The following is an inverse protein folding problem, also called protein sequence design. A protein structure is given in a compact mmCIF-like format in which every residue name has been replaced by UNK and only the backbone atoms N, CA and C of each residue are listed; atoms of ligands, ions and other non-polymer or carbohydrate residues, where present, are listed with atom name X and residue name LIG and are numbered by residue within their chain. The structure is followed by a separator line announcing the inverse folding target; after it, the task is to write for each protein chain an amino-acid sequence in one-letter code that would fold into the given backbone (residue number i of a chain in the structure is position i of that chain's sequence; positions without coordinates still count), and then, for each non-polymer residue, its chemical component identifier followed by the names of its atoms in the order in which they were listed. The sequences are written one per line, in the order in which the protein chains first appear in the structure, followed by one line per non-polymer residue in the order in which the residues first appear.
data_IF_972882830554
#
_entry.id   IF_972882830554
#
_cell.length_a   1.000
_cell.length_b   1.000
_cell.length_c   1.000
_cell.angle_alpha   90.00
_cell.angle_beta   90.00
_cell.angle_gamma   90.00
#
_symmetry.space_group_name_H-M   'P 1'
#
loop_
_entity.id
_entity.type
_entity.pdbx_description
1 polymer ?
#
# COMPACT_ATOMS: atom_id res chain seq x y z
N UNK A 1 18.31 -19.58 6.24
CA UNK A 1 17.59 -18.04 6.35
C UNK A 1 18.53 -17.60 5.09
N UNK A 2 19.22 -17.16 4.66
CA UNK A 2 20.02 -16.44 3.35
C UNK A 2 19.34 -17.09 2.64
N UNK A 3 19.30 -18.25 2.08
CA UNK A 3 18.30 -18.75 0.84
C UNK A 3 16.88 -17.77 0.26
N UNK A 4 16.06 -17.55 1.84
CA UNK A 4 14.80 -16.84 1.79
C UNK A 4 15.09 -15.34 1.18
N UNK A 5 15.98 -14.75 1.80
CA UNK A 5 16.17 -13.47 2.01
C UNK A 5 16.91 -12.75 0.30
N UNK A 6 17.57 -14.51 -0.57
CA UNK A 6 17.92 -13.84 -1.42
C UNK A 6 16.76 -14.04 -2.94
N UNK A 7 15.56 -14.33 -2.44
CA UNK A 7 14.49 -14.27 -3.52
C UNK A 7 14.44 -13.70 -4.20
N UNK A 8 13.79 -13.78 -5.58
CA UNK A 8 13.80 -14.81 -6.25
C UNK A 8 14.82 -15.78 -7.08
N UNK A 9 16.28 -15.30 -6.46
CA UNK A 9 17.18 -16.38 -7.16
C UNK A 9 17.70 -17.34 -6.54
N UNK A 10 16.97 -17.35 -5.02
CA UNK A 10 17.42 -18.77 -4.68
C UNK A 10 16.63 -19.78 -4.84
N UNK A 11 15.28 -19.50 -5.89
CA UNK A 11 14.81 -20.51 -6.25
C UNK A 11 14.91 -22.07 -6.39
N UNK A 12 16.41 -22.20 -6.81
CA UNK A 12 16.84 -23.71 -7.26
C UNK A 12 16.87 -24.24 -5.53
N UNK A 13 17.77 -23.81 -4.55
CA UNK A 13 17.89 -23.61 -3.16
C UNK A 13 16.81 -24.29 -2.31
N UNK A 14 15.11 -23.51 -2.67
CA UNK A 14 13.95 -23.68 -2.20
C UNK A 14 13.13 -25.17 -2.92
N UNK A 15 13.77 -25.76 -4.03
CA UNK A 15 13.30 -27.40 -4.17
C UNK A 15 13.96 -27.93 -3.42
N UNK A 16 15.36 -27.66 -3.11
CA UNK A 16 15.61 -29.07 -2.43
C UNK A 16 15.35 -28.92 -0.57
N UNK A 17 15.00 -27.66 -0.07
CA UNK A 17 14.56 -27.68 1.21
C UNK A 17 12.50 -28.42 0.73
N UNK A 18 12.09 -27.98 -0.21
CA UNK A 18 10.96 -28.95 -0.60
C UNK A 18 11.37 -30.66 -0.26
N UNK A 19 12.17 -31.01 -0.60
CA UNK A 19 12.15 -32.05 -1.14
C UNK A 19 12.75 -32.96 0.08
N UNK A 20 13.10 -32.00 1.21
CA UNK A 20 13.67 -32.09 2.15
C UNK A 20 12.65 -32.51 3.42
N UNK A 21 11.48 -31.53 3.18
CA UNK A 21 10.41 -31.43 3.61
C UNK A 21 9.30 -32.37 3.60
N UNK A 22 9.19 -32.91 2.32
CA UNK A 22 8.33 -34.19 1.99
C UNK A 22 8.94 -35.44 2.49
N UNK A 23 10.10 -35.39 2.56
CA UNK A 23 11.08 -36.52 3.24
C UNK A 23 10.89 -37.06 4.86
N UNK A 24 10.97 -35.56 5.16
CA UNK A 24 11.79 -35.57 7.18
C UNK A 24 10.13 -35.33 7.50
N UNK A 25 9.13 -34.35 7.10
CA UNK A 25 8.07 -33.90 8.11
C UNK A 25 8.60 -33.30 9.15
N UNK A 26 9.95 -32.66 8.99
CA UNK A 26 10.31 -31.70 10.29
C UNK A 26 10.15 -30.02 10.32
N UNK A 27 8.58 -29.81 9.75
CA UNK A 27 8.21 -28.19 9.56
C UNK A 27 8.48 -27.64 11.01
N UNK A 28 7.82 -28.18 11.68
CA UNK A 28 8.22 -27.31 13.28
C UNK A 28 9.90 -27.28 13.72
N UNK A 29 10.40 -27.54 13.46
CA UNK A 29 12.02 -27.86 13.33
C UNK A 29 12.64 -26.38 12.39
N UNK A 30 12.25 -26.46 11.43
CA UNK A 30 12.30 -25.61 10.87
C UNK A 30 11.52 -24.25 10.99
N UNK A 31 10.46 -24.23 11.15
CA UNK A 31 9.57 -22.90 11.28
C UNK A 31 11.01 -22.22 12.88
N UNK A 32 11.15 -23.27 14.32
CA UNK A 32 12.06 -23.00 15.24
C UNK A 32 13.23 -22.35 14.75
N UNK A 33 13.94 -22.85 13.74
CA UNK A 33 15.36 -22.72 13.76
C UNK A 33 15.50 -21.15 12.56
N UNK A 34 14.12 -20.71 11.95
CA UNK A 34 14.12 -19.44 11.30
C UNK A 34 13.81 -18.30 12.13
N UNK A 35 12.52 -18.98 12.83
CA UNK A 35 12.23 -17.95 13.93
C UNK A 35 13.27 -17.42 14.64
N UNK A 36 14.19 -18.33 15.25
CA UNK A 36 15.55 -18.03 16.18
C UNK A 36 16.50 -16.85 15.06
N UNK A 37 16.57 -17.41 14.00
CA UNK A 37 17.66 -16.46 12.98
C UNK A 37 16.92 -15.16 12.87
N UNK A 38 15.55 -14.71 12.92
CA UNK A 38 15.18 -13.75 12.41
C UNK A 38 15.07 -13.07 13.70
N UNK A 39 15.17 -13.62 14.90
CA UNK A 39 14.57 -12.54 16.55
C UNK A 39 16.72 -11.87 16.39
N UNK A 40 17.38 -12.75 16.11
CA UNK A 40 19.39 -12.96 16.32
C UNK A 40 19.78 -11.83 15.49
N UNK A 41 19.07 -11.64 13.53
CA UNK A 41 19.61 -11.09 12.57
C UNK A 41 18.71 -9.87 12.31
N UNK A 42 17.11 -9.99 12.19
CA UNK A 42 16.12 -9.06 11.61
C UNK A 42 15.85 -8.18 12.60
N UNK A 43 15.10 -8.81 13.77
CA UNK A 43 14.09 -8.18 14.52
C UNK A 43 14.66 -7.16 15.78
N UNK A 44 15.76 -6.23 14.81
CA UNK A 44 16.23 -5.40 16.36
C UNK A 44 16.46 -4.01 15.75
N UNK A 45 16.66 -3.23 16.71
CA UNK A 45 16.58 -1.71 16.57
C UNK A 45 17.21 -1.48 15.14
N UNK A 46 18.70 -2.05 15.19
CA UNK A 46 19.39 -1.31 14.00
C UNK A 46 19.55 -1.78 12.85
N UNK A 47 18.01 -2.50 12.20
CA UNK A 47 17.71 -3.12 10.98
C UNK A 47 16.59 -1.78 11.01
N UNK A 48 16.27 -1.13 9.06
CA UNK A 48 15.83 -0.09 8.95
C UNK A 48 14.76 -0.69 8.58
N UNK A 49 13.42 -0.23 8.91
CA UNK A 49 11.62 -0.90 8.92
C UNK A 49 11.83 -0.85 7.25
N UNK A 50 12.35 -0.11 6.33
CA UNK A 50 12.54 -1.04 4.76
C UNK A 50 13.22 -2.18 4.64
N UNK A 51 14.01 -2.42 4.76
CA UNK A 51 14.83 -4.06 5.01
C UNK A 51 13.82 -4.99 5.73
N UNK A 52 13.17 -4.82 6.65
CA UNK A 52 12.12 -6.10 7.63
C UNK A 52 11.24 -6.15 6.93
N UNK A 53 10.37 -4.45 6.15
CA UNK A 53 9.81 -5.17 5.06
C UNK A 53 10.15 -6.05 3.58
N UNK A 54 11.06 -5.63 3.18
CA UNK A 54 11.84 -6.89 2.01
C UNK A 54 11.67 -8.00 2.87
N UNK A 55 12.53 -8.34 3.71
CA UNK A 55 12.59 -9.59 4.20
C UNK A 55 10.85 -10.32 4.33
N UNK A 56 10.31 -9.59 5.07
CA UNK A 56 8.94 -10.07 5.01
C UNK A 56 8.15 -10.68 3.83
N UNK A 57 8.29 -9.80 2.87
CA UNK A 57 7.82 -9.60 1.40
C UNK A 57 8.37 -11.46 0.94
N UNK A 58 9.68 -11.13 1.13
CA UNK A 58 10.63 -12.16 0.36
C UNK A 58 9.79 -14.16 1.11
N UNK A 59 9.93 -13.75 2.25
CA UNK A 59 9.74 -14.67 3.35
C UNK A 59 8.27 -15.10 3.14
N UNK A 60 7.40 -14.39 3.05
CA UNK A 60 6.31 -14.84 2.33
C UNK A 60 6.08 -15.49 0.68
N UNK A 61 6.72 -14.67 0.33
CA UNK A 61 6.82 -15.62 -1.07
C UNK A 61 7.56 -17.15 -1.10
N UNK A 62 8.39 -16.83 -0.35
CA UNK A 62 9.36 -18.19 -0.87
C UNK A 62 8.90 -19.33 0.48
N UNK A 63 8.54 -19.03 1.82
CA UNK A 63 7.65 -20.06 2.48
C UNK A 63 6.21 -20.56 1.83
N UNK A 64 5.47 -19.60 0.68
CA UNK A 64 4.68 -20.26 -0.12
C UNK A 64 4.76 -21.26 -1.14
N UNK A 65 6.08 -21.39 -1.34
CA UNK A 65 6.81 -22.58 -2.27
C UNK A 65 7.23 -23.58 -1.56
N UNK A 66 7.80 -23.05 0.14
CA UNK A 66 8.47 -24.31 0.38
C UNK A 66 7.53 -25.25 1.27
N UNK A 67 6.23 -25.21 1.97
CA UNK A 67 5.52 -25.43 2.59
C UNK A 67 4.36 -25.17 1.86
N UNK A 68 3.46 -26.05 1.40
CA UNK A 68 1.89 -26.02 0.83
C UNK A 68 1.06 -25.86 1.81
N UNK A 69 1.76 -27.05 3.37
CA UNK A 69 0.49 -26.48 4.49
C UNK A 69 0.87 -24.73 5.03
N UNK A 70 1.38 -24.31 4.85
CA UNK A 70 1.17 -22.74 4.91
C UNK A 70 1.80 -22.91 7.15
N UNK A 71 1.83 -24.08 7.68
CA UNK A 71 2.46 -24.20 9.43
C UNK A 71 3.68 -23.13 9.36
N UNK A 72 4.49 -23.15 8.53
CA UNK A 72 6.06 -22.44 9.21
C UNK A 72 5.68 -21.07 8.63
N UNK A 73 5.11 -21.01 7.71
CA UNK A 73 4.44 -19.25 7.86
C UNK A 73 3.22 -18.64 8.64
N UNK A 74 2.74 -19.38 9.45
CA UNK A 74 1.79 -18.92 10.43
C UNK A 74 2.66 -19.05 11.62
N UNK A 75 4.00 -19.73 12.14
CA UNK A 75 4.37 -19.92 13.46
C UNK A 75 5.65 -18.21 13.01
N UNK A 76 5.97 -18.02 11.76
CA UNK A 76 6.96 -17.55 11.45
C UNK A 76 6.48 -15.63 11.20
N UNK A 77 5.90 -15.53 10.81
CA UNK A 77 5.34 -14.02 10.46
C UNK A 77 4.57 -13.63 11.81
N UNK A 78 4.08 -13.90 12.52
CA UNK A 78 3.62 -13.17 13.92
C UNK A 78 4.64 -12.63 14.96
N UNK A 79 5.86 -12.59 14.88
CA UNK A 79 7.23 -12.03 15.64
C UNK A 79 7.28 -11.14 14.90
N UNK A 80 7.35 -11.42 13.54
CA UNK A 80 7.90 -10.23 12.56
C UNK A 80 6.67 -8.87 12.81
N UNK A 81 5.51 -9.24 12.38
CA UNK A 81 4.51 -8.31 12.54
C UNK A 81 4.29 -7.98 13.78
N UNK A 82 4.05 -8.17 14.92
CA UNK A 82 4.26 -7.73 16.05
C UNK A 82 5.79 -6.70 16.06
N UNK A 83 6.92 -7.17 15.94
CA UNK A 83 7.51 -6.14 15.74
C UNK A 83 7.51 -4.75 14.50
N UNK A 84 6.83 -4.97 14.05
CA UNK A 84 6.64 -4.26 12.89
C UNK A 84 5.66 -2.95 13.14
N UNK A 85 4.91 -3.86 14.36
CA UNK A 85 3.95 -2.86 15.00
C UNK A 85 4.17 -1.89 15.62
N UNK A 86 5.54 -2.21 16.38
CA UNK A 86 5.76 -1.36 17.77
C UNK A 86 6.65 -0.02 16.79
N UNK A 87 7.08 -0.03 15.39
CA UNK A 87 7.60 1.00 14.74
C UNK A 87 6.80 1.84 14.20
N UNK A 88 6.65 3.05 14.68
CA UNK A 88 6.36 4.31 14.31
C UNK A 88 5.89 4.54 12.82
N UNK A 89 7.44 4.07 11.88
CA UNK A 89 7.43 4.30 10.68
C UNK A 89 6.83 3.61 9.44
N UNK A 90 6.62 2.05 10.42
CA UNK A 90 5.72 1.24 9.40
C UNK A 90 4.93 1.51 8.66
N UNK A 91 3.92 2.39 8.79
CA UNK A 91 2.42 2.91 8.04
C UNK A 91 3.67 3.13 6.72
N UNK A 92 4.09 4.33 6.87
CA UNK A 92 5.00 5.31 5.32
C UNK A 92 5.94 3.98 4.85
N UNK A 93 5.99 3.21 5.25
CA UNK A 93 7.18 1.95 4.71
C UNK A 93 6.46 1.21 3.86
N UNK A 94 5.08 1.01 4.34
CA UNK A 94 4.12 -0.32 3.75
C UNK A 94 3.71 1.15 2.26
N UNK A 95 2.83 2.29 2.88
CA UNK A 95 2.87 2.81 1.52
C UNK A 95 3.81 2.88 0.69
N UNK A 96 5.20 3.50 0.76
CA UNK A 96 5.95 3.40 0.01
C UNK A 96 6.36 1.78 -0.98
N UNK A 97 6.59 1.05 -0.14
CA UNK A 97 6.46 -0.39 -0.64
C UNK A 97 5.04 -0.46 -1.69
N UNK A 98 3.76 -0.09 -1.52
CA UNK A 98 2.81 -0.59 -2.50
C UNK A 98 2.79 0.28 -3.43
N UNK A 99 3.31 1.67 -3.27
CA UNK A 99 3.29 2.67 -4.04
C UNK A 99 4.38 3.57 -4.56
N UNK A 100 5.32 2.98 -4.20
CA UNK A 100 6.56 3.88 -4.81
C UNK A 100 7.79 2.99 -6.06
N UNK A 101 8.55 3.49 -6.40
CA UNK A 101 9.66 2.57 -7.21
C UNK A 101 10.26 1.99 -7.08
N UNK A 102 10.62 1.37 -5.57
CA UNK A 102 11.42 0.60 -5.16
C UNK A 102 11.46 -0.99 -5.91
N UNK A 103 12.69 -1.22 -6.29
CA UNK A 103 12.72 -2.92 -6.98
C UNK A 103 12.65 -3.88 -6.20
N UNK A 104 12.99 -3.90 -5.07
CA UNK A 104 12.65 -4.67 -3.93
C UNK A 104 11.11 -5.46 -3.66
N UNK A 105 10.47 -4.47 -4.27
CA UNK A 105 8.63 -4.60 -3.37
C UNK A 105 8.27 -5.11 -5.45
N UNK A 106 8.81 -5.08 -6.27
CA UNK A 106 8.10 -5.27 -7.79
C UNK A 106 7.09 -6.49 -7.74
N UNK A 107 7.65 -7.82 -7.17
CA UNK A 107 6.70 -8.66 -6.78
C UNK A 107 5.80 -8.86 -5.46
N UNK A 108 5.67 -7.74 -4.93
CA UNK A 108 4.32 -7.41 -4.36
C UNK A 108 3.16 -6.57 -5.18
N UNK A 109 4.13 -5.68 -5.79
CA UNK A 109 3.16 -4.90 -7.04
C UNK A 109 2.38 -5.52 -8.45
N UNK A 110 3.56 -6.24 -8.30
CA UNK A 110 2.99 -7.50 -10.06
C UNK A 110 1.32 -8.31 -8.89
N UNK A 111 1.79 -9.05 -7.72
CA UNK A 111 0.88 -9.24 -6.74
C UNK A 111 -0.48 -8.17 -6.79
N UNK A 112 -0.10 -7.27 -6.10
CA UNK A 112 -1.37 -6.03 -6.37
C UNK A 112 -2.54 -5.66 -7.55
N UNK A 113 -1.74 -6.08 -8.91
CA UNK A 113 -2.56 -5.58 -10.08
C UNK A 113 -3.15 -7.12 -10.21
N UNK A 114 -2.27 -8.10 -10.20
CA UNK A 114 -3.07 -9.35 -10.62
C UNK A 114 -4.52 -9.87 -10.21
N UNK A 115 -4.81 -9.49 -8.74
CA UNK A 115 -5.54 -10.07 -7.67
C UNK A 115 -6.81 -9.73 -8.20
N UNK A 116 -7.86 -10.71 -8.70
CA UNK A 116 -9.06 -10.11 -8.86
C UNK A 116 -9.76 -9.23 -7.97
N UNK A 117 -10.78 -8.63 -8.71
CA UNK A 117 -11.82 -7.72 -7.41
C UNK A 117 -12.57 -8.81 -6.82
N UNK A 118 -12.80 -8.89 -5.03
CA UNK A 118 -13.76 -9.40 -5.11
C UNK A 118 -14.83 -8.90 -5.30
N UNK A 119 -15.61 -10.47 -5.46
CA UNK A 119 -17.08 -10.30 -6.41
C UNK A 119 -18.14 -8.87 -5.48
N UNK A 120 -18.99 -8.14 -5.97
CA UNK A 120 -19.53 -6.99 -5.26
C UNK A 120 -20.60 -7.93 -4.76
N UNK A 121 -21.15 -9.06 -4.44
CA UNK A 121 -22.36 -9.37 -4.35
C UNK A 121 -22.41 -10.00 -3.07
N UNK A 122 -21.36 -10.53 -2.56
CA UNK A 122 -21.52 -11.05 -1.09
C UNK A 122 -21.38 -10.19 0.20
N UNK A 123 -22.60 -10.16 0.99
CA UNK A 123 -22.33 -9.44 2.12
C UNK A 123 -20.94 -10.20 2.85
N UNK A 124 -19.90 -9.48 2.91
CA UNK A 124 -18.82 -9.80 3.92
C UNK A 124 -17.87 -10.05 3.08
N UNK A 125 -17.51 -10.33 1.90
CA UNK A 125 -16.11 -10.56 1.34
C UNK A 125 -15.44 -9.70 0.58
N UNK A 126 -15.92 -8.70 0.75
CA UNK A 126 -14.91 -7.45 -0.31
C UNK A 126 -14.01 -6.51 0.23
N UNK A 127 -13.92 -6.59 1.90
CA UNK A 127 -12.77 -5.70 2.31
C UNK A 127 -11.63 -6.61 3.04
N UNK A 128 -10.42 -6.33 3.05
CA UNK A 128 -9.91 -6.30 4.54
C UNK A 128 -10.14 -6.07 5.84
N UNK A 129 -10.92 -6.86 6.52
CA UNK A 129 -11.14 -6.44 7.84
C UNK A 129 -9.58 -6.07 8.57
N UNK A 130 -9.69 -4.96 8.95
CA UNK A 130 -8.53 -4.35 9.49
C UNK A 130 -8.86 -4.42 10.94
N UNK A 131 -8.26 -5.47 11.54
CA UNK A 131 -8.12 -5.92 12.60
C UNK A 131 -7.79 -7.61 13.02
N UNK A 132 -7.08 -7.90 14.04
CA UNK A 132 -6.53 -9.10 14.05
C UNK A 132 -8.19 -9.86 14.95
N UNK A 133 -8.46 -10.61 13.93
CA UNK A 133 -9.44 -11.75 13.95
C UNK A 133 -8.76 -12.85 14.62
N UNK A 134 -9.83 -13.34 15.67
CA UNK A 134 -9.48 -14.32 16.72
C UNK A 134 -8.69 -15.45 15.34
N UNK A 135 -7.99 -16.82 15.95
CA UNK A 135 -8.13 -17.70 15.04
C UNK A 135 -9.50 -18.33 14.89
N UNK A 136 -10.23 -18.59 16.36
CA UNK A 136 -11.34 -19.47 16.32
C UNK A 136 -11.89 -18.08 15.66
N UNK A 137 -12.30 -16.85 15.92
CA UNK A 137 -13.28 -16.33 14.84
C UNK A 137 -12.58 -16.54 13.07
N UNK A 138 -11.92 -16.53 12.51
CA UNK A 138 -11.53 -16.77 11.53
C UNK A 138 -12.20 -18.08 10.85
N UNK A 139 -11.47 -18.96 12.06
CA UNK A 139 -12.02 -20.36 11.79
C UNK A 139 -13.65 -20.46 11.56
N UNK A 140 -14.27 -19.85 12.25
CA UNK A 140 -15.80 -19.61 12.24
C UNK A 140 -16.18 -18.96 10.75
N UNK A 141 -15.58 -17.92 11.03
CA UNK A 141 -16.20 -16.94 9.61
C UNK A 141 -15.98 -17.75 8.30
N UNK A 142 -14.53 -18.74 8.28
CA UNK A 142 -14.47 -20.10 6.98
C UNK A 142 -15.56 -20.86 6.79
N UNK A 143 -16.15 -21.15 7.60
CA UNK A 143 -17.37 -22.38 7.50
C UNK A 143 -18.24 -21.53 7.22
N UNK A 144 -18.47 -20.72 7.56
CA UNK A 144 -19.88 -19.22 7.07
C UNK A 144 -19.37 -18.84 5.00
N UNK A 145 -18.37 -19.14 4.68
CA UNK A 145 -18.18 -18.98 3.53
C UNK A 145 -18.82 -20.21 2.34
N UNK A 146 -19.40 -19.55 1.03
CA UNK A 146 -19.70 -20.84 0.51
C UNK A 146 -18.27 -21.22 -0.59
N UNK A 147 -17.86 -21.08 -0.59
CA UNK A 147 -16.56 -20.80 -1.51
C UNK A 147 -15.43 -21.84 -0.97
N UNK A 148 -15.70 -22.01 0.29
CA UNK A 148 -14.91 -23.15 1.20
C UNK A 148 -15.27 -24.40 0.91
N UNK A 149 -16.83 -24.84 0.69
CA UNK A 149 -16.86 -26.36 0.37
C UNK A 149 -17.23 -26.18 -1.12
N UNK A 150 -16.21 -25.11 -2.19
CA UNK A 150 -15.88 -25.51 -3.18
C UNK A 150 -14.85 -25.72 -3.74
N UNK A 151 -13.72 -25.25 -2.43
CA UNK A 151 -12.49 -25.39 -3.07
C UNK A 151 -12.08 -26.39 -3.56
N UNK A 152 -11.01 -26.75 -4.37
CA UNK A 152 -10.92 -27.86 -5.01
C UNK A 152 -9.12 -28.17 -4.29
N UNK A 153 -8.48 -27.17 -4.03
CA UNK A 153 -7.23 -27.32 -3.04
C UNK A 153 -7.39 -27.34 -1.18
N UNK A 154 -8.77 -27.55 -0.94
CA UNK A 154 -8.94 -27.70 0.29
C UNK A 154 -8.43 -29.06 1.08
N UNK A 155 -7.74 -28.97 2.00
CA UNK A 155 -7.07 -29.59 2.61
C UNK A 155 -7.29 -29.35 3.91
N UNK A 156 -7.24 -30.59 4.99
CA UNK A 156 -7.87 -30.92 6.34
C UNK A 156 -7.40 -30.01 7.17
N UNK A 157 -6.75 -28.84 8.62
CA UNK A 157 -5.90 -28.68 9.21
C UNK A 157 -4.75 -29.62 9.65
N UNK A 158 -3.43 -29.51 9.03
CA UNK A 158 -2.04 -30.10 9.63
C UNK A 158 -2.54 -30.81 10.92
N UNK A 159 -1.53 -31.27 11.52
CA UNK A 159 -1.64 -32.27 12.95
C UNK A 159 -0.80 -31.25 13.59
N UNK A 160 0.33 -30.89 12.95
CA UNK A 160 1.20 -30.21 13.72
C UNK A 160 0.94 -28.68 13.44
N UNK A 161 -0.34 -28.16 13.24
CA UNK A 161 -0.98 -26.95 12.83
C UNK A 161 -1.20 -26.72 14.72
N UNK A 162 -0.18 -25.74 15.00
CA UNK A 162 -0.70 -25.06 16.96
C UNK A 162 -1.80 -24.19 16.76
N UNK A 163 -2.59 -24.10 18.26
CA UNK A 163 -3.71 -23.51 17.93
C UNK A 163 -3.35 -22.24 17.70
N UNK A 164 -2.99 -21.43 17.00
CA UNK A 164 -2.15 -20.04 16.78
C UNK A 164 -1.83 -20.31 14.70
N UNK A 165 -2.67 -21.62 14.61
CA UNK A 165 -2.26 -21.68 13.28
C UNK A 165 -3.19 -20.55 12.34
N UNK A 166 -3.21 -19.76 11.25
CA UNK A 166 -4.45 -19.11 10.38
C UNK A 166 -3.96 -19.53 9.51
N UNK A 167 -4.71 -19.64 8.02
CA UNK A 167 -4.97 -20.23 6.88
C UNK A 167 -3.97 -18.66 6.11
N UNK A 168 -2.68 -17.96 6.48
CA UNK A 168 -2.41 -17.12 6.23
C UNK A 168 -1.74 -17.40 4.50
N UNK A 169 -1.37 -18.53 4.33
CA UNK A 169 -1.24 -19.01 2.70
C UNK A 169 -2.21 -18.50 1.43
N UNK A 170 -3.44 -18.45 2.21
CA UNK A 170 -4.79 -18.13 1.24
C UNK A 170 -5.19 -16.54 1.06
N UNK A 171 -4.40 -15.89 2.16
CA UNK A 171 -3.74 -14.26 2.26
C UNK A 171 -3.15 -13.89 1.25
N UNK A 172 -3.57 -12.88 0.08
CA UNK A 172 -2.54 -11.81 -0.17
C UNK A 172 -1.54 -11.19 0.57
N UNK A 173 -0.47 -10.89 -0.05
CA UNK A 173 0.93 -10.61 0.63
C UNK A 173 0.26 -8.85 0.97
N UNK A 174 -0.41 -8.50 -0.20
CA UNK A 174 -1.08 -7.27 0.21
C UNK A 174 -2.16 -7.28 2.05
N UNK A 175 -2.71 -8.21 1.65
CA UNK A 175 -3.69 -8.28 2.89
C UNK A 175 -2.86 -8.59 4.13
N UNK A 176 -1.49 -9.73 3.98
CA UNK A 176 -0.70 -9.06 5.05
C UNK A 176 0.24 -8.39 5.45
N UNK A 177 0.11 -7.56 4.37
CA UNK A 177 0.91 -6.26 5.41
C UNK A 177 -0.09 -5.24 6.22
N UNK A 178 -2.25 -5.13 5.40
CA UNK A 178 -3.07 -4.52 6.06
C UNK A 178 -3.43 -5.27 7.44
N UNK A 179 -3.33 -6.87 7.43
CA UNK A 179 -3.45 -6.89 9.00
C UNK A 179 -2.59 -6.75 9.77
N UNK A 180 -1.08 -6.16 9.42
CA UNK A 180 -0.14 -5.58 10.97
C UNK A 180 -0.82 -3.97 11.02
N UNK A 181 -1.43 -3.19 10.46
CA UNK A 181 -2.17 -2.19 11.28
C UNK A 181 -3.79 -2.89 11.64
N UNK A 182 -3.95 -2.44 12.77
CA UNK A 182 -5.09 -2.07 13.80
C UNK A 182 -5.59 -1.08 13.34
N UNK A 183 -5.51 0.17 13.02
CA UNK A 183 -5.40 1.47 12.87
C UNK A 183 -5.91 1.58 11.18
N UNK A 184 -6.84 1.47 10.86
CA UNK A 184 -7.38 1.67 9.33
C UNK A 184 -7.34 2.83 9.06
N UNK A 185 -7.73 4.19 9.95
CA UNK A 185 -7.90 5.53 9.60
C UNK A 185 -6.51 6.55 9.79
N UNK A 186 -5.34 5.55 10.19
CA UNK A 186 -4.47 6.18 9.94
C UNK A 186 -3.52 5.68 8.76
N UNK A 187 -3.82 4.09 8.53
CA UNK A 187 -3.16 3.65 7.27
C UNK A 187 -3.91 4.52 5.80
N UNK A 188 -4.76 4.86 5.75
CA UNK A 188 -5.81 5.71 5.35
C UNK A 188 -5.05 7.27 4.81
N UNK A 189 -5.02 7.71 5.78
CA UNK A 189 -4.56 9.00 6.20
C UNK A 189 -3.17 9.24 5.61
N UNK A 190 -2.22 7.98 5.57
CA UNK A 190 -0.75 8.00 4.93
C UNK A 190 -0.57 7.45 3.58
N UNK A 191 -1.92 6.59 2.98
CA UNK A 191 -2.20 6.54 1.57
C UNK A 191 -2.76 7.93 1.04
N UNK A 192 -3.42 8.88 1.92
CA UNK A 192 -3.93 10.06 1.17
C UNK A 192 -2.74 11.17 1.10
N UNK A 193 -1.81 10.98 2.01
CA UNK A 193 -0.44 12.10 1.94
C UNK A 193 0.57 11.53 1.11
N UNK A 194 0.77 10.45 1.05
CA UNK A 194 1.56 9.92 -0.36
C UNK A 194 0.76 10.07 -1.54
N UNK A 195 -0.37 10.22 -1.66
CA UNK A 195 -1.00 10.42 -2.94
C UNK A 195 -0.69 12.23 -3.21
N UNK A 196 -0.99 12.95 -2.51
CA UNK A 196 -0.89 14.12 -2.42
C UNK A 196 0.56 14.95 -2.64
N UNK A 197 1.57 13.98 -1.87
CA UNK A 197 2.93 14.51 -1.93
C UNK A 197 2.94 14.16 -3.30
N UNK A 198 2.63 12.75 -3.97
CA UNK A 198 3.28 12.73 -5.63
C UNK A 198 2.28 13.50 -6.85
N UNK A 199 1.22 13.72 -6.38
CA UNK A 199 0.54 14.14 -7.11
C UNK A 199 1.10 16.14 -7.68
N UNK A 200 1.46 16.55 -6.04
CA UNK A 200 2.27 18.11 -5.71
C UNK A 200 3.23 18.15 -6.73
N UNK A 201 4.00 16.82 -6.85
CA UNK A 201 5.26 16.66 -7.66
C UNK A 201 5.30 16.42 -8.91
N UNK A 202 4.16 16.12 -9.66
CA UNK A 202 3.78 15.93 -10.76
C UNK A 202 4.00 16.81 -11.66
N UNK A 203 5.09 17.11 -12.37
CA UNK A 203 5.11 17.60 -13.96
C UNK A 203 4.46 17.42 -14.78
N UNK A 204 3.64 18.44 -15.78
CA UNK A 204 2.53 18.38 -16.56
C UNK A 204 1.52 17.46 -16.86
N UNK A 205 0.82 17.78 -15.55
CA UNK A 205 -0.25 16.94 -15.07
C UNK A 205 -1.12 15.82 -15.06
N UNK A 206 0.98 15.08 -15.59
CA UNK A 206 0.93 13.59 -15.71
C UNK A 206 0.21 12.62 -14.30
N UNK A 207 -0.93 12.37 -14.32
CA UNK A 207 -1.86 11.58 -13.33
C UNK A 207 -1.97 10.29 -14.07
N UNK A 208 -1.35 9.57 -14.45
CA UNK A 208 -1.77 8.17 -15.38
C UNK A 208 -1.31 7.01 -14.24
N UNK A 209 -0.07 7.29 -13.66
CA UNK A 209 0.44 6.43 -13.08
C UNK A 209 -0.41 6.26 -11.36
N UNK A 210 -0.81 7.44 -10.82
CA UNK A 210 -1.83 7.34 -9.20
C UNK A 210 -2.72 7.19 -9.71
N UNK A 211 -4.03 7.65 -11.07
CA UNK A 211 -5.05 6.85 -11.24
C UNK A 211 -5.14 5.59 -11.57
N UNK A 212 -3.99 4.86 -11.70
CA UNK A 212 -3.91 3.73 -12.35
C UNK A 212 -3.73 2.85 -10.50
N UNK A 213 -2.76 3.65 -9.45
CA UNK A 213 -2.84 2.58 -8.24
C UNK A 213 -4.04 3.16 -7.56
N UNK A 214 -4.58 4.00 -7.40
CA UNK A 214 -6.29 4.23 -6.96
C UNK A 214 -7.28 3.35 -6.65
N UNK A 215 -7.33 3.18 -8.51
CA UNK A 215 -8.38 1.86 -8.98
C UNK A 215 -7.63 0.74 -8.39
N UNK A 216 -6.76 0.40 -8.66
CA UNK A 216 -6.54 -1.29 -7.38
C UNK A 216 -6.50 -0.73 -6.34
N UNK A 217 -6.53 0.44 -5.30
CA UNK A 217 -6.46 0.27 -4.14
C UNK A 217 -8.06 0.61 -3.93
N UNK A 218 -9.03 0.87 -4.72
CA UNK A 218 -10.53 1.09 -4.79
C UNK A 218 -10.58 -0.35 -4.70
N UNK A 219 -10.26 -1.28 -5.66
CA UNK A 219 -10.58 -2.87 -5.57
C UNK A 219 -10.35 -3.40 -4.17
N UNK A 220 -9.22 -2.98 -3.17
CA UNK A 220 -8.84 -3.62 -2.19
C UNK A 220 -9.39 -3.04 -0.73
N UNK A 221 -9.49 -1.96 -0.94
CA UNK A 221 -9.85 -1.32 0.47
C UNK A 221 -11.82 -0.64 0.14
N UNK A 222 -12.18 -0.34 -0.92
CA UNK A 222 -13.67 0.00 -1.09
C UNK A 222 -13.38 1.73 -1.78
N UNK A 223 -14.62 1.68 -2.46
CA UNK A 223 -14.46 2.90 -3.01
C UNK A 223 -14.52 4.40 -2.56
N UNK A 224 -15.39 3.98 -1.20
CA UNK A 224 -15.56 4.71 -0.58
C UNK A 224 -14.42 5.53 0.74
N UNK A 225 -13.59 4.69 0.76
CA UNK A 225 -12.03 4.90 1.55
C UNK A 225 -11.56 5.83 0.68
N UNK A 226 -11.39 5.71 -0.40
CA UNK A 226 -10.49 6.76 -1.62
C UNK A 226 -11.17 7.93 -2.52
N UNK A 227 -12.13 8.43 -1.57
CA UNK A 227 -12.82 9.54 -1.86
C UNK A 227 -11.73 11.01 -2.28
N UNK A 228 -10.86 11.42 -0.70
CA UNK A 228 -10.22 11.81 -0.87
C UNK A 228 -9.09 12.60 -2.09
N UNK A 229 -8.66 10.78 -2.12
CA UNK A 229 -7.48 10.87 -3.74
C UNK A 229 -8.36 10.90 -5.21
N UNK A 230 -9.71 10.62 -4.94
CA UNK A 230 -10.36 10.99 -6.22
C UNK A 230 -10.86 12.46 -6.48
N UNK A 231 -10.88 13.07 -5.02
CA UNK A 231 -11.30 15.11 -4.99
C UNK A 231 -9.55 15.38 -5.94
N UNK A 232 -8.87 14.94 -5.19
CA UNK A 232 -7.40 15.04 -5.48
C UNK A 232 -7.13 15.14 -6.98
N UNK A 233 -7.00 14.04 -7.61
CA UNK A 233 -7.20 13.40 -8.98
C UNK A 233 -7.99 14.21 -9.66
N UNK A 234 -9.05 14.50 -9.68
CA UNK A 234 -10.34 15.52 -10.37
C UNK A 234 -9.63 17.29 -9.97
N UNK A 235 -9.57 17.46 -8.89
CA UNK A 235 -8.85 18.64 -8.89
C UNK A 235 -7.29 19.62 -10.06
N UNK A 236 -6.60 17.93 -10.09
CA UNK A 236 -5.19 18.12 -10.93
C UNK A 236 -6.07 18.38 -12.23
N UNK A 237 -6.98 17.39 -12.77
CA UNK A 237 -7.32 17.57 -14.06
C UNK A 237 -7.96 18.44 -14.59
N UNK A 238 -9.13 19.10 -13.21
CA UNK A 238 -9.55 20.77 -13.11
C UNK A 238 -8.72 21.62 -13.69
N UNK A 239 -7.59 21.45 -12.81
CA UNK A 239 -6.21 22.28 -12.97
C UNK A 239 -5.42 21.97 -14.44
N UNK A 240 -5.70 21.35 -14.56
CA UNK A 240 -5.28 21.50 -16.27
C UNK A 240 -6.13 21.85 -17.45
N UNK A 241 -7.14 21.66 -17.20
CA UNK A 241 -7.84 22.18 -18.31
C UNK A 241 -8.43 23.93 -18.09
N UNK A 242 -7.90 24.00 -16.56
CA UNK A 242 -8.28 25.78 -16.75
C UNK A 242 -7.16 26.17 -16.69
N UNK A 243 -5.58 25.63 -16.41
CA UNK A 243 -4.33 26.10 -17.04
C UNK A 243 -4.57 26.32 -18.90
N UNK A 244 -4.34 25.24 -19.40
CA UNK A 244 -4.71 25.25 -20.73
C UNK A 244 -5.99 26.35 -21.33
N UNK A 245 -7.22 26.87 -20.53
CA UNK A 245 -7.63 27.82 -20.98
C UNK A 245 -7.21 29.28 -20.42
N UNK A 246 -6.49 29.32 -19.74
CA UNK A 246 -6.29 30.44 -18.97
C UNK A 246 -4.64 30.79 -20.52
N UNK A 247 -3.85 30.22 -21.08
CA UNK A 247 -2.68 30.35 -21.61
C UNK A 247 -3.54 30.85 -23.02
N UNK A 248 -4.44 30.22 -23.34
CA UNK A 248 -5.27 30.65 -24.64
C UNK A 248 -5.86 31.57 -24.72
N UNK A 249 -6.15 32.43 -23.69
CA UNK A 249 -6.46 33.77 -23.56
C UNK A 249 -5.60 34.72 -23.40
N UNK A 250 -4.56 34.38 -22.37
CA UNK A 250 -3.43 34.92 -21.72
C UNK A 250 -2.31 35.01 -22.93
N UNK A 251 -1.93 35.95 -23.33
CA UNK A 251 -0.75 36.10 -24.03
C UNK A 251 0.35 37.44 -23.55
N UNK A 252 1.40 36.76 -23.35
CA UNK A 252 2.80 37.71 -22.81
C UNK A 252 2.95 38.06 -21.73
N UNK A 253 4.31 37.92 -21.51
CA UNK A 253 4.81 37.66 -20.04
C UNK A 253 5.31 36.31 -19.67
N UNK A 254 6.37 36.72 -18.12
CA UNK A 254 5.36 35.41 -16.68
C UNK A 254 4.44 34.67 -16.93
N UNK A 255 3.36 35.64 -17.14
CA UNK A 255 2.16 34.56 -17.55
C UNK A 255 2.00 33.58 -17.91
N UNK A 256 2.88 33.23 -19.21
CA UNK A 256 2.78 31.99 -19.92
C UNK A 256 3.71 31.52 -19.45
N UNK A 257 5.04 31.27 -18.42
CA UNK A 257 5.41 30.20 -17.89
C UNK A 257 4.81 29.92 -16.37
N UNK A 258 3.96 30.58 -15.84
CA UNK A 258 3.54 29.64 -14.73
C UNK A 258 2.30 28.98 -14.88
N UNK A 259 2.31 27.63 -14.34
CA UNK A 259 1.17 27.07 -14.32
C UNK A 259 0.47 26.69 -13.11
N UNK A 260 -0.08 27.31 -12.28
CA UNK A 260 -0.76 27.01 -10.96
C UNK A 260 -1.56 26.00 -11.29
N UNK A 261 -1.22 24.94 -10.12
CA UNK A 261 -2.16 24.06 -9.46
C UNK A 261 -3.28 24.91 -8.48
N UNK A 262 -4.78 24.39 -8.66
CA UNK A 262 -5.47 24.88 -7.64
C UNK A 262 -6.65 23.29 -7.29
N UNK A 263 -6.11 23.73 -6.30
CA UNK A 263 -6.33 22.22 -4.97
C UNK A 263 -8.07 22.61 -4.35
N UNK A 264 -8.85 21.74 -3.76
CA UNK A 264 -9.55 22.09 -2.67
C UNK A 264 -8.97 21.39 -1.15
N UNK A 265 -8.93 22.69 -0.42
CA UNK A 265 -8.40 22.45 0.41
C UNK A 265 -8.92 21.77 1.79
N UNK A 266 -10.32 21.17 1.46
CA UNK A 266 -10.78 20.30 3.05
C UNK A 266 -10.26 18.44 2.08
N UNK A 267 -9.62 18.87 1.11
CA UNK A 267 -9.64 17.29 0.60
C UNK A 267 -8.26 16.68 0.58
N UNK A 268 -7.31 17.83 0.67
CA UNK A 268 -5.87 17.84 0.82
C UNK A 268 -5.80 17.91 1.79
N UNK A 269 -4.53 17.00 2.25
CA UNK A 269 -4.07 17.30 3.35
C UNK A 269 -2.76 18.04 3.38
N UNK A 270 -3.03 19.15 5.12
CA UNK A 270 -2.00 20.09 5.33
C UNK A 270 -0.69 20.37 4.64
N UNK A 271 -1.10 21.10 3.92
CA UNK A 271 0.35 21.56 2.70
C UNK A 271 1.05 22.82 3.20
N UNK A 272 2.70 22.75 3.38
CA UNK A 272 3.36 23.71 4.07
C UNK A 272 3.09 24.77 3.42
N UNK A 273 2.15 25.95 4.38
CA UNK A 273 2.36 26.95 3.80
C UNK A 273 2.43 28.09 4.08
N UNK A 274 3.82 27.64 4.32
CA UNK A 274 4.87 29.24 4.48
C UNK A 274 4.64 30.31 4.17
N UNK A 275 4.74 31.25 4.51
CA UNK A 275 4.93 32.99 3.96
C UNK A 275 6.34 32.75 3.23
N UNK A 276 6.23 33.00 1.81
CA UNK A 276 7.34 33.45 1.33
C UNK A 276 6.75 34.60 0.52
N UNK A 277 8.34 35.57 0.23
CA UNK A 277 8.31 37.17 -0.30
C UNK A 277 8.50 36.58 -1.75
N UNK A 278 8.07 36.80 -2.92
CA UNK A 278 7.59 36.54 -4.19
C UNK A 278 8.75 37.55 -4.82
N UNK A 279 9.46 37.43 -6.24
CA UNK A 279 9.70 37.97 -6.73
C UNK A 279 8.33 38.71 -7.26
N UNK A 280 8.55 40.06 -7.69
CA UNK A 280 7.55 41.28 -8.44
C UNK A 280 6.69 40.72 -9.62
N UNK A 281 8.05 40.05 -10.31
CA UNK A 281 7.56 39.39 -11.75
C UNK A 281 6.49 38.22 -11.84
N UNK A 282 6.83 37.53 -10.64
CA UNK A 282 5.92 36.10 -10.14
C UNK A 282 4.80 36.49 -9.79
N UNK A 283 4.88 37.25 -9.01
CA UNK A 283 3.73 38.11 -8.21
C UNK A 283 2.82 38.57 -8.67
N UNK A 284 3.43 39.62 -9.63
CA UNK A 284 2.22 39.61 -10.88
C UNK A 284 1.37 39.10 -11.67
N UNK A 285 2.52 37.59 -12.01
CA UNK A 285 1.74 36.66 -12.94
C UNK A 285 0.36 35.81 -12.26
N UNK A 286 1.47 35.97 -10.74
CA UNK A 286 0.15 34.91 -10.19
C UNK A 286 -1.19 36.01 -9.81
N UNK A 287 -1.13 36.57 -9.81
CA UNK A 287 -2.55 38.10 -9.67
C UNK A 287 -3.18 37.97 -10.96
N UNK A 288 -2.46 38.29 -11.77
CA UNK A 288 -2.97 38.14 -13.36
C UNK A 288 -3.83 36.72 -13.14
N UNK A 289 -3.54 35.44 -12.97
CA UNK A 289 -3.98 34.23 -12.93
C UNK A 289 -5.19 34.33 -11.18
N UNK A 290 -4.82 34.83 -10.59
CA UNK A 290 -5.72 35.12 -9.33
C UNK A 290 -7.27 35.77 -9.96
N UNK A 291 -6.98 36.89 -10.70
CA UNK A 291 -8.26 37.61 -11.01
C UNK A 291 -9.09 36.88 -12.22
N UNK A 292 -8.32 36.13 -13.17
CA UNK A 292 -8.76 35.16 -14.21
C UNK A 292 -9.71 34.32 -13.27
N UNK A 293 -9.09 33.76 -12.51
CA UNK A 293 -9.99 33.07 -11.72
C UNK A 293 -11.36 33.26 -10.98
N UNK A 294 -10.86 34.50 -10.24
CA UNK A 294 -11.69 35.21 -9.44
C UNK A 294 -13.28 35.63 -10.71
N UNK A 295 -12.80 36.42 -11.88
CA UNK A 295 -13.62 36.40 -13.51
C UNK A 295 -14.52 35.32 -13.32
N UNK A 296 -14.10 33.90 -13.10
CA UNK A 296 -14.98 32.52 -13.29
C UNK A 296 -15.61 32.04 -12.26
N UNK A 297 -15.02 32.52 -11.23
CA UNK A 297 -16.04 31.93 -9.80
C UNK A 297 -15.87 33.24 -8.77
N UNK A 298 -16.78 33.60 -9.58
CA UNK A 298 -17.40 34.96 -8.23
C UNK A 298 -17.88 34.84 -6.75
N UNK A 299 -18.00 33.82 -6.78
CA UNK A 299 -18.47 32.48 -5.02
C UNK A 299 -17.03 32.25 -4.53
N UNK A 300 -15.41 32.11 -5.36
CA UNK A 300 -14.78 31.17 -4.35
C UNK A 300 -13.70 32.17 -4.19
N UNK A 301 -13.04 32.33 -3.03
CA UNK A 301 -12.27 33.40 -2.39
C UNK A 301 -10.24 32.53 -2.83
N UNK A 302 -9.64 32.49 -3.62
CA UNK A 302 -8.75 32.59 -3.94
C UNK A 302 -7.57 32.66 -2.30
N UNK A 303 -6.38 32.01 -1.86
CA UNK A 303 -5.67 32.37 -0.53
C UNK A 303 -4.80 32.75 -1.39
N UNK A 304 -4.58 34.24 -0.81
CA UNK A 304 -3.59 35.26 -1.91
C UNK A 304 -2.57 35.26 -0.35
N UNK A 305 -1.31 34.39 -0.78
CA UNK A 305 -0.38 34.30 -0.03
C UNK A 305 0.64 36.03 0.24
N UNK A 306 0.10 36.68 1.28
CA UNK A 306 0.55 37.80 1.54
C UNK A 306 1.57 37.46 2.69
#
# INVERSE_FOLDING_TARGET
MRWLCAYPRSRAAMQDVVLWLEKTDERTELARAFSQALHERLLHPDVDTHAILVYYVNIVYALRIVDTSGVVLSRVLPPVQHYLRTRKDTIQAVVHALLGDDAAFELLRTELVHTQPAEPDVPGGGGYAVGAATAEEEEEEQYTRLEYWTDPTWAPRPVDAGPAFSHMRTRDVVGLLVSIFDDRQGFLHALEQHTAQRLVKTMDYDTSRVQRNNAIFKRRLGEQNLHHCDVMLTDVAWSQRFDTHFHAVAHGGMADHVHPMVISRQFWPDLDTRMYTLPKRLAEALEKYADFYAAQHPAKRCGRGH
#
